data_IF_782265625841
#
_entry.id   IF_782265625841
#
_cell.length_a   1.000
_cell.length_b   1.000
_cell.length_c   1.000
_cell.angle_alpha   90.00
_cell.angle_beta   90.00
_cell.angle_gamma   90.00
#
_symmetry.space_group_name_H-M   'P 1'
#
loop_
_entity.id
_entity.type
_entity.pdbx_description
1 polymer ?
#
# COMPACT_ATOMS: atom_id res chain seq x y z
N UNK A 1 -26.12 17.80 -0.54
CA UNK A 1 -25.36 16.14 0.02
C UNK A 1 -24.34 16.63 0.69
N UNK A 2 -24.32 16.96 2.08
CA UNK A 2 -23.41 17.19 3.10
C UNK A 2 -22.05 16.04 3.32
N UNK A 3 -20.98 16.11 3.65
CA UNK A 3 -19.74 15.37 3.62
C UNK A 3 -19.98 14.25 4.54
N UNK A 4 -21.61 14.20 5.57
CA UNK A 4 -22.11 13.23 6.50
C UNK A 4 -22.94 12.15 5.45
N UNK A 5 -23.26 12.56 4.19
CA UNK A 5 -23.94 12.03 3.70
C UNK A 5 -23.68 10.84 2.65
N UNK A 6 -22.75 10.82 2.26
CA UNK A 6 -21.48 10.54 1.10
C UNK A 6 -20.42 9.21 2.13
N UNK A 7 -20.36 9.57 3.21
CA UNK A 7 -19.63 8.56 4.24
C UNK A 7 -21.12 7.71 4.82
N UNK A 8 -22.30 8.14 4.40
CA UNK A 8 -23.06 7.29 5.04
C UNK A 8 -23.74 6.51 3.95
N UNK A 9 -23.49 6.40 2.61
CA UNK A 9 -23.45 5.72 1.79
C UNK A 9 -22.17 5.04 1.34
N UNK A 10 -21.07 5.34 1.61
CA UNK A 10 -19.88 4.39 2.19
C UNK A 10 -20.30 3.51 3.23
N UNK A 11 -21.01 4.21 4.10
CA UNK A 11 -21.45 3.11 5.54
C UNK A 11 -22.61 2.16 5.08
N UNK A 12 -23.17 2.11 4.58
CA UNK A 12 -24.12 1.68 3.85
C UNK A 12 -23.90 0.18 2.84
N UNK A 13 -22.40 0.39 2.17
CA UNK A 13 -22.20 -0.41 1.24
C UNK A 13 -20.91 -1.68 2.19
N UNK A 14 -20.62 -0.92 3.56
CA UNK A 14 -19.93 -1.71 4.32
C UNK A 14 -20.04 -2.16 5.16
N UNK A 15 -20.97 -2.32 5.71
CA UNK A 15 -22.01 -2.66 6.71
C UNK A 15 -22.96 -3.55 6.53
N UNK A 16 -23.24 -4.05 5.25
CA UNK A 16 -24.11 -5.37 4.89
C UNK A 16 -23.30 -6.59 5.22
N UNK A 17 -22.11 -6.43 5.02
CA UNK A 17 -21.51 -8.00 5.60
C UNK A 17 -21.37 -8.43 7.16
N UNK A 18 -22.27 -9.31 7.85
CA UNK A 18 -22.66 -9.64 8.63
C UNK A 18 -21.32 -9.76 9.79
N UNK A 19 -22.30 -9.12 11.17
CA UNK A 19 -20.69 -9.38 11.82
C UNK A 19 -20.56 -10.83 12.12
N UNK A 20 -19.10 -11.82 11.96
CA UNK A 20 -19.24 -12.90 12.05
C UNK A 20 -18.02 -12.48 13.68
N UNK A 21 -18.29 -13.06 14.94
CA UNK A 21 -17.60 -13.11 16.03
C UNK A 21 -16.31 -13.78 15.58
N UNK A 22 -15.06 -13.02 16.61
CA UNK A 22 -14.15 -13.41 16.06
C UNK A 22 -13.61 -14.75 17.12
N UNK A 23 -13.26 -15.55 16.02
CA UNK A 23 -12.65 -17.01 16.88
C UNK A 23 -11.55 -16.53 17.29
N UNK A 24 -11.08 -17.02 18.47
CA UNK A 24 -9.96 -17.20 19.14
C UNK A 24 -8.75 -17.37 18.55
N UNK A 25 -7.55 -16.05 18.22
CA UNK A 25 -6.17 -16.17 17.00
C UNK A 25 -6.74 -15.08 16.53
N UNK A 26 -7.73 -14.36 16.09
CA UNK A 26 -8.17 -14.01 14.67
C UNK A 26 -7.52 -12.35 15.53
N UNK A 27 -6.44 -11.47 15.49
CA UNK A 27 -6.36 -10.22 15.59
C UNK A 27 -7.61 -9.22 16.27
N UNK A 28 -7.49 -8.58 17.17
CA UNK A 28 -8.45 -7.52 17.86
C UNK A 28 -8.97 -6.74 16.37
N UNK A 29 -10.09 -6.81 15.88
CA UNK A 29 -10.95 -6.10 15.13
C UNK A 29 -10.26 -4.33 15.19
N UNK A 30 -9.73 -4.01 14.23
CA UNK A 30 -9.44 -2.27 14.42
C UNK A 30 -10.74 -1.64 15.17
N UNK A 31 -10.30 -0.51 15.78
CA UNK A 31 -11.89 -0.05 16.53
C UNK A 31 -12.79 1.07 15.38
N UNK A 32 -13.38 1.52 15.76
CA UNK A 32 -14.41 2.44 14.94
C UNK A 32 -13.48 3.60 14.32
N UNK A 33 -12.55 4.54 15.34
CA UNK A 33 -12.29 5.75 15.19
C UNK A 33 -10.70 4.76 14.49
N UNK A 34 -10.29 4.15 15.12
CA UNK A 34 -8.84 3.71 14.20
C UNK A 34 -9.04 3.08 12.67
N UNK A 35 -10.16 2.21 12.33
CA UNK A 35 -10.52 2.51 11.02
C UNK A 35 -10.75 3.72 10.05
N UNK A 36 -11.20 4.56 10.87
CA UNK A 36 -11.97 6.05 10.34
C UNK A 36 -10.60 6.56 9.91
N UNK A 37 -9.93 6.77 11.07
CA UNK A 37 -7.92 7.74 11.26
C UNK A 37 -7.59 7.42 9.54
N UNK A 38 -7.37 5.51 9.77
CA UNK A 38 -6.63 5.07 8.42
C UNK A 38 -7.52 5.39 7.22
N UNK A 39 -8.53 5.09 6.91
CA UNK A 39 -9.48 5.40 5.64
C UNK A 39 -9.51 7.24 4.93
N UNK A 40 -9.70 8.03 6.42
CA UNK A 40 -9.43 9.49 6.14
C UNK A 40 -8.13 9.88 5.59
N UNK A 41 -6.95 9.36 6.25
CA UNK A 41 -5.43 9.67 6.05
C UNK A 41 -5.57 9.09 5.06
N UNK A 42 -5.53 7.60 4.43
CA UNK A 42 -5.65 7.68 2.89
C UNK A 42 -6.29 8.04 1.98
N UNK A 43 -7.15 8.93 2.24
CA UNK A 43 -7.90 9.16 1.10
C UNK A 43 -7.62 10.80 1.03
N UNK A 44 -6.97 11.35 2.34
CA UNK A 44 -6.26 12.68 2.24
C UNK A 44 -5.07 12.96 1.56
N UNK A 45 -4.34 11.18 1.44
CA UNK A 45 -3.06 11.26 1.25
C UNK A 45 -2.80 10.07 0.34
N UNK A 46 -3.51 10.02 -1.00
CA UNK A 46 -4.16 8.63 -1.80
C UNK A 46 -2.67 7.86 -2.67
N UNK A 47 -1.21 9.02 -2.16
CA UNK A 47 -0.33 7.99 -2.69
C UNK A 47 0.76 7.19 -1.87
N UNK A 48 0.14 7.67 -0.55
CA UNK A 48 0.59 6.95 0.63
C UNK A 48 0.86 5.71 1.03
N UNK A 49 1.74 4.56 1.02
CA UNK A 49 2.07 3.30 1.21
C UNK A 49 1.42 3.01 2.99
N UNK A 50 0.86 1.77 2.77
CA UNK A 50 0.70 1.44 4.26
C UNK A 50 1.77 1.56 5.32
N UNK A 51 3.05 1.50 4.86
CA UNK A 51 4.15 2.10 6.20
C UNK A 51 4.01 3.58 6.50
N UNK A 52 3.98 4.40 5.68
CA UNK A 52 4.13 5.29 5.52
C UNK A 52 2.60 6.21 6.27
N UNK A 53 1.67 5.07 5.92
CA UNK A 53 0.32 5.44 7.02
C UNK A 53 0.27 5.15 7.85
N UNK A 54 1.32 4.72 8.67
CA UNK A 54 1.30 3.52 10.19
C UNK A 54 2.62 4.79 10.67
N UNK A 55 3.36 5.38 9.83
CA UNK A 55 3.99 5.97 10.73
C UNK A 55 3.66 7.70 10.96
N UNK A 56 2.23 8.01 9.83
CA UNK A 56 2.23 9.29 10.18
C UNK A 56 0.96 8.97 10.86
N UNK A 57 0.42 7.51 11.31
CA UNK A 57 -0.55 7.67 12.27
C UNK A 57 -0.46 7.35 13.83
N UNK A 58 0.86 7.17 13.94
CA UNK A 58 1.73 7.01 15.20
C UNK A 58 2.20 8.66 15.84
N UNK A 59 1.98 9.96 14.94
CA UNK A 59 2.30 10.87 15.68
C UNK A 59 1.11 11.50 16.32
N UNK A 60 1.63 12.57 17.42
CA UNK A 60 -0.03 12.94 18.02
C UNK A 60 -1.24 13.87 17.07
N UNK A 61 -0.62 14.32 16.53
CA UNK A 61 -1.56 15.73 15.44
C UNK A 61 -2.40 14.42 14.66
N UNK A 62 -2.41 12.95 14.53
CA UNK A 62 -3.16 12.03 14.08
C UNK A 62 -3.67 11.27 15.06
N UNK A 63 -3.36 11.50 16.50
CA UNK A 63 -4.07 10.41 17.03
C UNK A 63 -3.07 9.22 17.73
N UNK A 64 -2.17 9.76 17.81
CA UNK A 64 -1.00 8.35 18.08
C UNK A 64 -1.75 6.87 18.00
N UNK A 65 -2.07 6.55 17.16
CA UNK A 65 -2.47 5.11 16.59
C UNK A 65 -1.29 4.70 16.23
N UNK A 66 -0.96 3.47 17.35
CA UNK A 66 0.20 2.25 16.59
C UNK A 66 -0.42 1.35 15.85
N UNK A 67 -0.51 1.25 14.72
CA UNK A 67 -1.07 0.23 13.86
C UNK A 67 -0.11 -0.24 13.00
N UNK A 68 0.22 -1.39 12.42
CA UNK A 68 1.32 -2.37 12.00
C UNK A 68 0.46 -2.07 10.60
N UNK A 69 1.53 -2.25 9.57
CA UNK A 69 1.43 -2.00 8.11
C UNK A 69 0.10 -3.45 7.56
N UNK A 70 0.75 -3.97 7.92
CA UNK A 70 -0.01 -5.39 7.55
C UNK A 70 -1.44 -5.05 7.75
N UNK A 71 -2.00 -4.76 8.78
CA UNK A 71 -3.31 -4.42 9.39
C UNK A 71 -3.73 -3.50 8.74
N UNK A 72 -3.30 -2.09 8.07
CA UNK A 72 -3.58 -0.82 7.31
C UNK A 72 -3.48 -1.68 6.07
N UNK A 73 -2.92 -2.25 5.07
CA UNK A 73 -3.35 -3.38 4.04
C UNK A 73 -4.14 -3.84 4.09
N UNK A 74 -4.20 -4.83 5.05
CA UNK A 74 -6.04 -5.83 5.15
C UNK A 74 -7.25 -4.46 5.08
N UNK A 75 -6.68 -3.73 6.05
CA UNK A 75 -8.05 -2.69 5.73
C UNK A 75 -8.43 -2.13 4.45
N UNK A 76 -7.33 -1.83 3.82
CA UNK A 76 -7.20 -0.62 2.63
C UNK A 76 -7.98 -1.65 1.76
N UNK A 77 -7.79 -3.38 1.71
CA UNK A 77 -7.75 -4.49 0.65
C UNK A 77 -9.00 -4.76 0.79
N UNK A 78 -9.69 -4.96 2.24
CA UNK A 78 -11.37 -5.21 2.28
C UNK A 78 -11.92 -4.04 1.63
N UNK A 79 -11.65 -2.70 2.12
CA UNK A 79 -13.02 -1.48 1.20
C UNK A 79 -12.11 -1.23 0.19
N UNK A 80 -11.38 -1.82 -1.11
CA UNK A 80 -11.50 -1.53 -2.18
C UNK A 80 -10.60 -0.04 -2.11
N UNK A 81 -9.99 0.29 -1.29
CA UNK A 81 -8.75 1.35 -1.58
C UNK A 81 -7.00 0.60 -1.29
N UNK A 82 -7.04 -0.40 -1.99
CA UNK A 82 -5.81 -1.01 -1.58
C UNK A 82 -4.77 -0.06 -2.66
N UNK A 83 -5.04 0.31 -4.17
CA UNK A 83 -4.51 0.88 -4.59
C UNK A 83 -4.36 2.58 -4.77
N UNK A 84 -3.71 3.53 -4.93
CA UNK A 84 -3.60 4.21 -5.12
C UNK A 84 -4.32 4.93 -6.35
N UNK A 85 -4.46 4.05 -7.39
CA UNK A 85 -5.76 4.30 -8.12
C UNK A 85 -6.98 3.89 -8.09
N UNK A 86 -7.40 3.28 -7.10
CA UNK A 86 -8.69 2.82 -6.37
C UNK A 86 -9.01 3.96 -5.62
N UNK A 87 -8.10 4.87 -4.61
CA UNK A 87 -8.11 6.22 -3.79
C UNK A 87 -8.40 7.28 -4.60
N UNK A 88 -7.73 7.73 -5.84
CA UNK A 88 -7.68 8.05 -6.36
C UNK A 88 -9.23 8.80 -7.50
N UNK A 89 -9.50 7.37 -7.39
CA UNK A 89 -10.86 7.33 -8.36
C UNK A 89 -12.12 7.73 -7.88
N UNK A 90 -11.65 7.56 -6.07
CA UNK A 90 -13.21 8.15 -4.75
C UNK A 90 -12.83 9.25 -5.05
N UNK A 91 -11.85 9.80 -5.10
CA UNK A 91 -11.64 11.62 -4.87
C UNK A 91 -12.20 12.26 -5.90
N UNK A 92 -11.80 11.19 -7.45
CA UNK A 92 -12.23 11.74 -8.52
C UNK A 92 -13.97 11.73 -8.61
N UNK A 93 -14.69 10.32 -8.22
CA UNK A 93 -16.06 10.49 -8.05
C UNK A 93 -17.08 11.75 -7.19
N UNK A 94 -15.76 11.85 -6.12
CA UNK A 94 -16.04 12.90 -5.28
C UNK A 94 -15.86 14.58 -5.69
N UNK A 95 -14.91 14.52 -6.24
CA UNK A 95 -15.17 16.01 -7.17
C UNK A 95 -15.55 16.18 -8.55
N UNK A 96 -16.67 14.91 -8.90
CA UNK A 96 -16.98 15.34 -10.24
C UNK A 96 -18.47 15.74 -9.25
N UNK A 97 -18.97 14.73 -8.65
CA UNK A 97 -20.44 15.28 -7.34
C UNK A 97 -20.49 16.69 -6.86
N UNK A 98 -19.03 16.90 -6.50
CA UNK A 98 -19.35 18.10 -5.66
C UNK A 98 -18.44 19.19 -6.37
N UNK A 99 -18.27 19.13 -7.31
CA UNK A 99 -17.70 20.69 -7.91
C UNK A 99 -17.86 20.34 -10.18
N UNK A 100 -18.11 19.60 -10.22
CA UNK A 100 -18.25 18.98 -11.85
C UNK A 100 -16.94 19.48 -12.38
N UNK A 101 -15.83 19.32 -11.92
CA UNK A 101 -14.31 19.40 -12.70
C UNK A 101 -13.58 17.84 -12.11
N UNK A 102 -13.44 17.31 -13.43
CA UNK A 102 -12.48 16.51 -13.42
C UNK A 102 -11.52 17.32 -14.83
N UNK A 103 -10.49 17.71 -14.62
CA UNK A 103 -9.28 18.15 -15.39
C UNK A 103 -9.09 17.33 -15.96
N UNK A 104 -8.99 17.94 -17.35
CA UNK A 104 -8.59 16.70 -18.35
C UNK A 104 -6.96 15.97 -18.14
N UNK A 105 -6.33 16.92 -17.50
CA UNK A 105 -5.32 15.98 -17.02
C UNK A 105 -5.32 14.69 -16.06
N UNK A 106 -6.40 14.72 -15.23
CA UNK A 106 -6.56 13.34 -14.27
C UNK A 106 -7.36 12.51 -15.37
N UNK A 107 -8.08 12.69 -16.12
CA UNK A 107 -8.78 12.15 -17.09
C UNK A 107 -8.12 11.06 -17.92
N UNK A 108 -7.04 11.90 -18.25
CA UNK A 108 -6.01 10.89 -19.11
C UNK A 108 -5.21 9.83 -18.44
N UNK A 109 -4.80 10.41 -17.00
CA UNK A 109 -3.82 9.90 -16.41
C UNK A 109 -4.95 8.87 -15.77
N UNK A 110 -5.86 8.45 -15.47
CA UNK A 110 -6.78 7.29 -15.03
C UNK A 110 -7.45 6.50 -16.85
N UNK A 111 -7.14 7.18 -17.60
CA UNK A 111 -7.33 6.34 -18.82
C UNK A 111 -6.46 5.82 -19.23
N UNK A 112 -5.11 6.33 -18.95
CA UNK A 112 -3.76 5.48 -19.17
C UNK A 112 -3.43 4.49 -17.78
N UNK A 113 -3.56 4.82 -16.95
CA UNK A 113 -3.57 3.57 -15.76
C UNK A 113 -4.58 2.30 -16.14
N UNK A 114 -5.65 2.76 -16.58
CA UNK A 114 -6.90 1.50 -17.08
C UNK A 114 -6.33 0.82 -18.45
N UNK A 115 -5.11 1.46 -18.78
CA UNK A 115 -4.94 0.86 -20.58
C UNK A 115 -3.55 0.18 -19.78
N UNK A 116 -3.23 0.13 -18.60
CA UNK A 116 -1.92 -0.35 -18.11
C UNK A 116 -2.22 -2.12 -18.39
N UNK A 117 -1.28 -2.57 -19.42
CA UNK A 117 -1.62 -4.50 -19.19
C UNK A 117 -1.63 -4.71 -18.20
N UNK A 118 -2.23 -5.97 -18.18
CA UNK A 118 -1.94 -6.75 -16.89
C UNK A 118 -0.38 -7.03 -16.85
N UNK A 119 -0.28 -7.44 -15.68
CA UNK A 119 1.03 -8.15 -15.06
C UNK A 119 1.70 -8.96 -16.56
N UNK A 120 2.82 -8.32 -16.70
CA UNK A 120 3.72 -9.30 -18.28
C UNK A 120 4.32 -10.59 -17.31
N UNK A 121 3.98 -11.24 -16.23
CA UNK A 121 4.38 -12.28 -15.21
C UNK A 121 2.98 -12.48 -14.50
N UNK A 122 2.90 -13.79 -14.79
CA UNK A 122 2.07 -14.75 -13.89
C UNK A 122 1.80 -14.88 -12.27
N UNK A 123 1.51 -13.54 -11.72
CA UNK A 123 1.72 -13.69 -10.45
C UNK A 123 0.47 -13.01 -9.52
N UNK A 124 -0.76 -13.52 -9.29
CA UNK A 124 -2.08 -13.19 -8.48
C UNK A 124 -2.31 -12.72 -7.23
N UNK A 125 -0.94 -13.26 -6.63
CA UNK A 125 -1.41 -13.39 -4.89
C UNK A 125 -0.06 -12.98 -4.39
N UNK A 126 0.50 -12.30 -3.48
CA UNK A 126 1.79 -11.71 -3.16
C UNK A 126 2.19 -13.06 -2.28
N UNK A 127 3.63 -13.35 -3.12
CA UNK A 127 4.40 -14.77 -2.43
C UNK A 127 4.29 -15.70 -3.68
N UNK A 128 3.65 -15.29 -4.75
CA UNK A 128 3.56 -16.23 -5.86
C UNK A 128 4.65 -16.34 -7.06
N UNK A 129 5.11 -15.27 -7.08
CA UNK A 129 6.52 -15.20 -7.51
C UNK A 129 7.59 -13.77 -7.25
N UNK A 130 8.91 -13.87 -6.48
CA UNK A 130 9.56 -12.87 -6.05
C UNK A 130 10.32 -13.06 -7.33
N UNK A 131 11.08 -11.69 -7.58
CA UNK A 131 11.69 -11.71 -8.79
C UNK A 131 13.24 -11.30 -7.52
N UNK A 132 14.54 -11.74 -8.17
CA UNK A 132 15.45 -11.30 -7.32
C UNK A 132 16.38 -10.78 -7.91
N UNK A 133 16.91 -9.70 -8.01
CA UNK A 133 18.32 -9.14 -8.79
C UNK A 133 19.54 -8.46 -8.33
N UNK A 134 20.75 -8.56 -8.57
CA UNK A 134 21.62 -8.32 -8.01
C UNK A 134 22.50 -7.10 -8.54
N UNK A 135 22.81 -5.59 -8.55
CA UNK A 135 23.42 -4.79 -8.78
C UNK A 135 23.96 -4.07 -8.91
N UNK A 136 25.09 -3.79 -9.51
CA UNK A 136 26.27 -3.20 -8.98
C UNK A 136 26.49 -1.82 -8.94
N UNK A 137 26.40 -0.98 -7.82
CA UNK A 137 25.97 0.24 -7.61
C UNK A 137 27.34 1.51 -8.06
N UNK A 138 28.69 0.60 -7.38
CA UNK A 138 29.63 2.07 -8.00
C UNK A 138 30.56 1.45 -6.63
N UNK A 139 31.77 2.03 -6.94
CA UNK A 139 32.31 2.08 -5.93
C UNK A 139 33.03 3.36 -5.23
N UNK A 140 32.56 3.17 -3.51
CA UNK A 140 33.17 3.95 -3.09
C UNK A 140 34.72 3.84 -2.09
N UNK A 141 34.93 5.61 -2.16
CA UNK A 141 36.14 5.36 -1.03
C UNK A 141 36.17 5.08 -0.06
N UNK A 142 37.53 4.27 0.10
CA UNK A 142 37.38 3.32 1.39
C UNK A 142 36.50 2.36 1.72
N UNK A 143 35.63 2.18 1.25
CA UNK A 143 34.67 0.75 1.57
C UNK A 143 34.61 -0.23 0.08
N UNK A 144 35.16 -0.06 -1.62
CA UNK A 144 35.08 -0.60 -2.00
C UNK A 144 34.52 -0.76 -2.99
N UNK A 145 33.71 -1.35 -3.92
CA UNK A 145 32.67 -2.22 -4.85
C UNK A 145 31.62 -1.98 -3.77
N UNK A 146 30.23 -1.40 -4.64
CA UNK A 146 29.17 -1.99 -3.52
C UNK A 146 28.11 -2.61 -4.37
N UNK A 147 27.05 -2.98 -3.98
CA UNK A 147 26.31 -4.06 -4.61
C UNK A 147 24.94 -4.07 -3.97
N UNK A 148 23.97 -4.29 -4.71
CA UNK A 148 22.34 -4.25 -4.25
C UNK A 148 21.93 -5.02 -4.11
N UNK A 149 21.19 -6.02 -3.21
CA UNK A 149 20.59 -6.91 -3.39
C UNK A 149 19.11 -6.91 -3.21
N UNK A 150 17.92 -7.29 -4.24
CA UNK A 150 16.77 -6.65 -4.40
C UNK A 150 15.83 -7.74 -4.85
N UNK A 151 14.94 -8.06 -3.76
CA UNK A 151 13.92 -9.00 -4.44
C UNK A 151 12.57 -8.29 -3.97
N UNK A 152 11.60 -8.18 -5.17
CA UNK A 152 10.43 -7.45 -5.32
C UNK A 152 9.43 -8.44 -5.85
N UNK A 153 8.49 -8.63 -4.86
CA UNK A 153 7.24 -9.32 -5.57
C UNK A 153 6.27 -8.97 -6.75
N UNK A 154 6.26 -9.85 -7.45
CA UNK A 154 5.24 -9.81 -8.98
C UNK A 154 4.41 -9.14 -8.65
N UNK A 155 3.61 -9.54 -7.88
CA UNK A 155 1.71 -9.54 -7.52
C UNK A 155 1.48 -8.25 -7.26
N UNK A 156 2.72 -7.13 -6.28
CA UNK A 156 2.29 -6.51 -5.46
C UNK A 156 3.55 -4.95 -5.61
N UNK A 157 4.51 -5.34 -6.17
CA UNK A 157 5.93 -4.74 -6.24
C UNK A 157 6.36 -4.11 -5.36
N UNK A 158 6.54 -5.20 -3.72
CA UNK A 158 7.10 -4.91 -2.54
C UNK A 158 8.32 -5.72 -2.72
N UNK A 159 8.94 -4.50 -2.36
CA UNK A 159 10.52 -4.98 -2.30
C UNK A 159 11.38 -4.70 -1.43
N UNK A 160 12.15 -5.67 -0.88
CA UNK A 160 13.62 -5.53 0.18
C UNK A 160 14.55 -5.42 -0.90
N UNK A 161 15.35 -4.50 -0.17
CA UNK A 161 17.06 -4.28 -0.74
C UNK A 161 17.74 -4.52 0.32
N UNK A 162 18.93 -4.52 0.32
CA UNK A 162 19.94 -4.55 0.86
C UNK A 162 21.32 -4.37 0.47
N UNK A 163 22.31 -3.62 0.78
CA UNK A 163 23.33 -3.17 0.48
C UNK A 163 24.51 -3.96 0.88
N UNK A 164 25.26 -4.70 0.27
CA UNK A 164 26.98 -5.38 0.49
C UNK A 164 27.97 -4.89 -0.40
N UNK A 165 29.29 -5.02 0.10
CA UNK A 165 30.43 -5.18 -0.43
C UNK A 165 31.05 -6.12 -1.18
N UNK A 166 30.19 -7.17 -1.68
CA UNK A 166 30.45 -8.33 -2.43
C UNK A 166 29.29 -8.85 -2.93
N UNK A 167 29.66 -9.38 -4.19
CA UNK A 167 29.05 -10.00 -4.80
C UNK A 167 29.47 -11.71 -5.09
N UNK A 168 28.81 -12.19 -4.17
CA UNK A 168 28.82 -13.70 -3.82
C UNK A 168 27.86 -14.66 -3.33
N UNK A 169 27.50 -15.96 -3.83
CA UNK A 169 26.41 -16.44 -3.10
C UNK A 169 26.21 -16.74 -1.39
N UNK A 170 27.22 -16.60 -1.02
CA UNK A 170 27.24 -16.33 0.18
C UNK A 170 25.95 -15.20 0.97
N UNK A 171 26.54 -14.10 0.07
CA UNK A 171 25.94 -12.93 0.67
C UNK A 171 24.50 -12.73 -0.30
N UNK A 172 24.04 -13.22 -1.20
CA UNK A 172 22.69 -13.75 -1.71
C UNK A 172 22.21 -14.43 -1.03
N UNK A 173 22.64 -15.87 -0.23
CA UNK A 173 21.82 -16.72 0.26
C UNK A 173 21.41 -15.80 2.16
N UNK A 174 22.71 -14.90 2.86
CA UNK A 174 22.01 -14.49 3.38
C UNK A 174 21.27 -13.36 3.21
N UNK A 175 21.31 -12.64 2.26
CA UNK A 175 20.19 -11.96 2.18
C UNK A 175 18.54 -12.28 1.99
N UNK A 176 18.33 -13.57 1.11
CA UNK A 176 17.11 -14.81 1.21
C UNK A 176 16.84 -15.05 2.95
N UNK A 177 17.75 -15.50 3.41
CA UNK A 177 17.52 -15.58 4.76
C UNK A 177 17.26 -15.10 5.79
N UNK A 178 17.99 -13.72 5.55
CA UNK A 178 17.26 -12.48 6.74
C UNK A 178 16.45 -12.45 6.55
N UNK A 179 15.48 -12.18 8.15
CA UNK A 179 14.54 -11.69 8.56
C UNK A 179 14.37 -10.56 8.83
N UNK A 180 13.03 -9.56 8.16
CA UNK A 180 12.52 -8.30 8.26
C UNK A 180 11.86 -8.22 8.95
#
# INVERSE_FOLDING_TARGET
MTLDDSVHAFRLRVMARGRHSPRRGRPSALTVQTERAILALALAWPTWGPARLAVQLSRPEYGSWRVAPATIYRLLRRTDLRTRFQRLAVLEAHSAQAAGLLTERTRRRLTAAQRRRGPHVAAQRPGDLVCLDTFYIGKLKGVGKVWQYTACDAACSYAIVQIATECSADAAARFLTTRV
#
